data_IF_802400831304
#
_entry.id   IF_802400831304
#
_cell.length_a   1.000
_cell.length_b   1.000
_cell.length_c   1.000
_cell.angle_alpha   90.00
_cell.angle_beta   90.00
_cell.angle_gamma   90.00
#
_symmetry.space_group_name_H-M   'P 1'
#
loop_
_entity.id
_entity.type
_entity.pdbx_description
1 polymer ?
#
# COMPACT_ATOMS: atom_id res chain seq x y z
N UNK A 1 11.32 -1.11 -18.44
CA UNK A 1 11.39 0.94 -18.29
C UNK A 1 12.55 0.95 -17.84
N UNK A 2 13.51 1.32 -17.82
CA UNK A 2 15.08 1.55 -16.98
C UNK A 2 14.71 2.92 -16.03
N UNK A 3 15.17 2.92 -14.76
CA UNK A 3 15.05 4.26 -13.81
C UNK A 3 15.98 4.03 -13.20
N UNK A 4 16.60 5.44 -12.69
CA UNK A 4 17.78 6.16 -11.98
C UNK A 4 17.86 5.46 -10.38
N UNK A 5 18.72 4.70 -9.70
CA UNK A 5 18.39 4.36 -8.47
C UNK A 5 19.98 4.68 -8.15
N UNK A 6 19.53 4.91 -6.50
CA UNK A 6 20.80 5.07 -5.35
C UNK A 6 21.47 3.75 -5.50
N UNK A 7 22.65 3.44 -5.91
CA UNK A 7 23.44 2.12 -5.25
C UNK A 7 24.01 2.51 -4.54
N UNK A 8 24.57 1.25 -3.88
CA UNK A 8 25.27 0.88 -2.75
C UNK A 8 26.96 1.49 -2.10
N UNK A 9 26.81 2.43 -2.99
CA UNK A 9 28.33 3.09 -3.13
C UNK A 9 28.11 4.36 -3.12
N UNK A 10 26.78 5.23 -2.84
CA UNK A 10 26.23 6.78 -2.90
C UNK A 10 26.01 7.19 -3.97
N UNK A 11 26.53 6.37 -5.08
CA UNK A 11 26.40 6.57 -6.70
C UNK A 11 24.88 6.43 -7.36
N UNK A 12 24.68 6.69 -8.48
CA UNK A 12 23.58 6.23 -8.99
C UNK A 12 23.68 5.03 -10.09
N UNK A 13 22.76 4.08 -9.96
CA UNK A 13 23.12 3.07 -10.64
C UNK A 13 21.66 2.99 -11.78
N UNK A 14 21.78 2.85 -12.75
CA UNK A 14 20.51 2.41 -13.66
C UNK A 14 20.06 1.00 -13.71
N UNK A 15 18.54 0.60 -13.29
CA UNK A 15 17.93 -0.62 -12.96
C UNK A 15 17.20 -0.65 -14.32
N UNK A 16 16.79 -1.52 -14.83
CA UNK A 16 15.70 -2.15 -15.58
C UNK A 16 14.90 -2.31 -15.06
N UNK A 17 13.88 -2.13 -14.83
CA UNK A 17 12.43 -2.77 -14.30
C UNK A 17 12.14 -4.28 -15.01
N UNK A 18 12.62 -5.39 -14.54
CA UNK A 18 12.25 -6.82 -14.78
C UNK A 18 11.11 -7.42 -13.62
N UNK A 19 10.20 -8.01 -14.24
CA UNK A 19 9.11 -8.16 -13.91
C UNK A 19 7.76 -8.33 -14.88
N UNK A 20 6.93 -9.53 -14.77
CA UNK A 20 6.11 -9.28 -15.12
C UNK A 20 4.57 -9.22 -14.23
N UNK A 21 3.51 -8.20 -14.43
CA UNK A 21 3.10 -7.85 -12.54
C UNK A 21 1.98 -8.78 -12.91
N UNK A 22 1.64 -9.66 -11.63
CA UNK A 22 0.13 -10.47 -11.92
C UNK A 22 -0.75 -9.77 -11.63
N UNK A 23 -1.78 -9.84 -12.72
CA UNK A 23 -2.93 -9.66 -12.67
C UNK A 23 -4.04 -9.79 -11.68
N UNK A 24 -4.37 -9.45 -11.04
CA UNK A 24 -5.64 -9.44 -9.58
C UNK A 24 -6.07 -10.08 -10.01
N UNK A 25 -7.01 -11.17 -9.72
CA UNK A 25 -8.47 -11.61 -9.68
C UNK A 25 -9.66 -10.92 -8.94
N UNK A 26 -10.57 -10.08 -9.42
CA UNK A 26 -11.31 -10.09 -8.92
C UNK A 26 -12.51 -10.75 -7.89
N UNK A 27 -12.75 -10.79 -6.67
CA UNK A 27 -13.87 -11.62 -5.89
C UNK A 27 -13.02 -13.07 -6.10
N UNK A 28 -11.72 -13.11 -5.80
CA UNK A 28 -11.05 -14.33 -5.36
C UNK A 28 -11.76 -15.22 -4.21
N UNK A 29 -11.33 -16.73 -4.51
CA UNK A 29 -11.72 -17.37 -3.54
C UNK A 29 -10.74 -18.75 -2.89
N UNK A 30 -10.68 -18.46 -1.76
CA UNK A 30 -9.30 -19.12 -1.06
C UNK A 30 -9.72 -20.31 -0.10
N UNK A 31 -8.60 -21.30 -0.14
CA UNK A 31 -9.01 -22.45 0.58
C UNK A 31 -8.71 -22.19 2.08
N UNK A 32 -8.32 -20.86 2.26
CA UNK A 32 -7.66 -20.30 4.00
C UNK A 32 -8.96 -18.98 4.19
N UNK A 33 -8.28 -18.57 5.25
CA UNK A 33 -9.30 -17.40 5.85
C UNK A 33 -7.79 -16.17 5.87
N UNK A 34 -7.97 -15.41 5.06
CA UNK A 34 -6.83 -14.10 4.92
C UNK A 34 -6.81 -13.10 5.40
N UNK A 35 -6.63 -13.14 6.65
CA UNK A 35 -6.63 -11.14 6.67
C UNK A 35 -5.54 -10.18 5.90
N UNK A 36 -5.78 -8.88 5.66
CA UNK A 36 -4.72 -8.06 5.47
C UNK A 36 -4.81 -7.62 7.04
N UNK A 37 -4.02 -6.88 7.14
CA UNK A 37 -3.95 -5.99 8.33
C UNK A 37 -3.51 -4.62 7.70
N UNK A 38 -4.43 -3.34 7.52
CA UNK A 38 -4.35 -2.40 6.64
C UNK A 38 -3.66 -1.34 7.26
N UNK A 39 -2.89 -0.43 6.46
CA UNK A 39 -2.35 0.69 6.54
C UNK A 39 -3.36 1.76 6.55
N UNK A 40 -3.07 2.74 7.35
CA UNK A 40 -4.39 4.11 7.25
C UNK A 40 -3.19 5.19 5.96
N UNK A 41 -3.90 5.89 5.59
CA UNK A 41 -3.45 6.78 4.55
C UNK A 41 -3.10 8.52 5.49
N UNK A 42 -1.99 8.87 5.17
CA UNK A 42 -1.84 9.94 6.14
C UNK A 42 -2.64 11.33 4.82
N UNK A 43 -3.48 12.15 5.60
CA UNK A 43 -3.67 13.72 4.76
C UNK A 43 -2.37 14.48 4.68
N UNK A 44 -1.74 14.89 3.33
CA UNK A 44 -1.13 15.15 3.34
C UNK A 44 -0.75 16.83 3.03
N UNK A 45 -1.78 17.33 3.23
CA UNK A 45 -2.17 18.88 3.24
C UNK A 45 -2.49 19.40 4.25
N UNK A 46 -3.38 18.39 5.53
CA UNK A 46 -3.15 18.53 6.82
C UNK A 46 -2.38 19.55 7.65
N UNK A 47 -2.98 21.40 7.70
CA UNK A 47 -1.85 21.39 8.24
C UNK A 47 -1.60 21.45 10.37
N UNK A 48 -1.12 20.29 10.33
CA UNK A 48 -1.15 19.69 11.70
C UNK A 48 0.46 19.38 12.46
N UNK A 49 0.39 19.52 13.38
CA UNK A 49 1.57 18.77 13.50
C UNK A 49 1.83 17.12 13.11
N UNK A 50 2.29 16.57 12.09
CA UNK A 50 2.07 15.13 11.91
C UNK A 50 2.92 14.09 12.76
N UNK A 51 3.83 14.82 14.32
CA UNK A 51 4.65 13.95 14.83
C UNK A 51 3.26 13.28 16.03
N UNK A 52 2.17 14.49 16.67
CA UNK A 52 1.41 14.58 17.43
C UNK A 52 0.24 14.07 17.47
N UNK A 53 -0.51 15.02 16.19
CA UNK A 53 -1.27 15.04 15.77
C UNK A 53 -1.80 14.68 13.96
N UNK A 54 -1.87 13.13 14.10
CA UNK A 54 -2.19 12.56 12.37
C UNK A 54 -3.49 13.18 11.88
N UNK A 55 -3.09 13.23 10.95
CA UNK A 55 -4.43 13.95 10.26
C UNK A 55 -4.60 12.71 9.15
N UNK A 56 -6.02 11.91 8.93
CA UNK A 56 -6.55 10.46 7.72
C UNK A 56 -6.82 11.37 7.09
N UNK A 57 -6.61 10.82 5.85
CA UNK A 57 -7.32 10.76 4.04
C UNK A 57 -8.10 9.79 4.46
N UNK A 58 -9.53 9.82 4.92
CA UNK A 58 -10.36 8.20 5.38
C UNK A 58 -10.72 8.20 3.46
N UNK A 59 -10.80 8.87 2.51
CA UNK A 59 -11.50 8.81 1.49
C UNK A 59 -10.38 7.51 0.82
N UNK A 60 -9.14 8.06 0.86
CA UNK A 60 -7.98 6.36 0.47
C UNK A 60 -8.27 5.40 1.14
N UNK A 61 -8.01 5.88 2.36
CA UNK A 61 -8.04 4.87 3.33
C UNK A 61 -8.92 3.76 3.21
N UNK A 62 -10.35 4.25 3.07
CA UNK A 62 -11.13 3.56 2.50
C UNK A 62 -11.35 2.96 1.28
N UNK A 63 -10.86 4.02 0.65
CA UNK A 63 -10.65 2.95 -0.87
C UNK A 63 -9.25 1.93 -1.20
N UNK A 64 -9.00 1.77 0.02
CA UNK A 64 -7.15 0.53 -0.18
C UNK A 64 -8.33 -0.32 0.91
N UNK A 65 -9.51 -0.07 2.01
CA UNK A 65 -10.22 -1.46 2.42
C UNK A 65 -10.82 -2.35 0.85
N UNK A 66 -11.76 -1.31 0.51
CA UNK A 66 -12.84 -1.89 -0.99
C UNK A 66 -11.69 -2.86 -2.06
N UNK A 67 -10.79 -1.96 -1.97
CA UNK A 67 -9.46 -2.80 -3.09
C UNK A 67 -9.31 -3.98 -2.66
N UNK A 68 -8.89 -4.45 -1.36
CA UNK A 68 -8.64 -5.69 -0.84
C UNK A 68 -9.85 -6.08 -0.94
N UNK A 69 -11.20 -5.76 -0.17
CA UNK A 69 -11.99 -6.66 -0.79
C UNK A 69 -12.14 -7.60 -1.79
N UNK A 70 -11.93 -6.43 -2.72
CA UNK A 70 -12.15 -6.75 -4.48
C UNK A 70 -11.14 -8.15 -4.72
N UNK A 71 -10.43 -7.93 -3.87
CA UNK A 71 -9.21 -9.14 -4.19
C UNK A 71 -9.77 -10.66 -3.41
N UNK A 72 -10.69 -10.44 -2.63
CA UNK A 72 -11.18 -11.47 -1.44
C UNK A 72 -10.83 -11.68 -0.01
N UNK A 73 -9.85 -10.80 0.18
CA UNK A 73 -9.17 -10.77 1.37
C UNK A 73 -9.95 -9.70 2.36
N UNK A 74 -10.38 -10.78 3.77
CA UNK A 74 -10.70 -9.74 5.11
C UNK A 74 -9.80 -8.97 5.34
N UNK A 75 -10.36 -7.45 5.78
CA UNK A 75 -9.43 -6.55 6.89
C UNK A 75 -9.53 -6.79 8.23
N UNK A 76 -8.60 -6.89 8.94
CA UNK A 76 -7.89 -6.67 9.90
C UNK A 76 -7.66 -4.78 10.62
N UNK A 77 -8.99 -4.13 11.07
CA UNK A 77 -8.64 -2.54 11.04
C UNK A 77 -7.69 -2.36 12.26
N UNK A 78 -7.34 -1.09 12.52
CA UNK A 78 -6.72 -0.76 13.36
C UNK A 78 -5.61 -1.17 14.26
N UNK A 79 -5.14 -2.42 13.44
CA UNK A 79 -3.90 -3.09 13.93
C UNK A 79 -2.67 -2.47 13.86
N UNK A 80 -1.15 -2.97 14.23
CA UNK A 80 0.12 -2.18 14.06
C UNK A 80 0.63 -1.82 12.71
N UNK A 81 -0.24 -2.12 11.18
CA UNK A 81 0.40 -1.42 10.14
C UNK A 81 0.10 -0.58 9.97
#
# INVERSE_FOLDING_TARGET
MDITLPGESGGRILYRVVGQPVQPVAGARFSRIAYAAAHVVADPLAMTDPWSRPAVDWDRTMAFRRHLWRLGFRVAEAMDT
#
